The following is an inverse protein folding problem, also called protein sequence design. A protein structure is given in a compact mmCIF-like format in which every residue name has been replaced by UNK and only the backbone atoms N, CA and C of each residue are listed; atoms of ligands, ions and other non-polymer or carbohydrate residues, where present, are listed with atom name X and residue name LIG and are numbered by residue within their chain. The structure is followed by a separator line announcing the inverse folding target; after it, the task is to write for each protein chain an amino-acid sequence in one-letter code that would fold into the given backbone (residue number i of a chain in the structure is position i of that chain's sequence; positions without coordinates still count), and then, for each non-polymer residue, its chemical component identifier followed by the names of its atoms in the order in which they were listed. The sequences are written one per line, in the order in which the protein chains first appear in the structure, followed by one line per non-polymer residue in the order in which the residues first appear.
data_IF_676022870405
#
_entry.id   IF_676022870405
#
_cell.length_a   1.000
_cell.length_b   1.000
_cell.length_c   1.000
_cell.angle_alpha   90.00
_cell.angle_beta   90.00
_cell.angle_gamma   90.00
#
_symmetry.space_group_name_H-M   'P 1'
#
loop_
_entity.id
_entity.type
_entity.pdbx_description
1 polymer ?
#
# COMPACT_ATOMS: atom_id res chain seq x y z
N UNK A 1 26.19 9.42 5.95
CA UNK A 1 25.05 8.92 5.78
C UNK A 1 25.10 7.82 6.20
N UNK A 2 24.59 7.06 7.16
CA UNK A 2 24.19 5.78 7.61
C UNK A 2 23.37 4.94 6.92
N UNK A 3 24.00 3.71 7.42
CA UNK A 3 23.34 2.58 6.71
C UNK A 3 22.31 2.50 6.85
N UNK A 4 21.32 1.87 5.86
CA UNK A 4 19.66 1.55 5.78
C UNK A 4 19.41 0.45 6.67
N UNK A 5 18.72 0.88 7.38
CA UNK A 5 18.59 -0.41 8.82
C UNK A 5 17.91 -1.45 7.93
N UNK A 6 17.35 -1.53 6.68
CA UNK A 6 16.93 -2.75 5.55
C UNK A 6 17.31 -2.63 4.56
N UNK A 7 17.43 -3.60 3.85
CA UNK A 7 18.07 -3.50 2.54
C UNK A 7 17.21 -2.84 1.86
N UNK A 8 18.23 -1.93 0.80
CA UNK A 8 16.85 -0.99 0.01
C UNK A 8 16.49 -1.43 -1.22
N UNK A 9 16.82 -2.70 -1.53
CA UNK A 9 16.07 -3.13 -2.59
C UNK A 9 16.33 -4.73 -2.57
N UNK A 10 15.91 -5.61 -3.36
CA UNK A 10 16.06 -7.53 -3.32
C UNK A 10 15.89 -7.57 -4.70
N UNK A 11 16.46 -8.47 -5.02
CA UNK A 11 16.42 -8.46 -6.47
C UNK A 11 16.07 -10.75 -6.10
N UNK A 12 14.64 -10.75 -6.65
CA UNK A 12 14.44 -12.24 -6.91
C UNK A 12 14.41 -12.89 -8.42
N UNK A 13 15.20 -14.50 -8.83
CA UNK A 13 14.88 -14.97 -9.75
C UNK A 13 14.12 -15.86 -9.42
N UNK A 14 13.30 -15.87 -10.99
CA UNK A 14 12.10 -16.62 -10.94
C UNK A 14 12.46 -17.24 -12.39
N UNK A 15 12.31 -18.63 -12.22
CA UNK A 15 12.81 -19.76 -13.62
C UNK A 15 10.46 -19.74 -14.24
N UNK A 16 10.58 -19.39 -15.33
CA UNK A 16 9.48 -19.29 -16.01
C UNK A 16 9.46 -20.11 -17.69
N UNK A 17 8.35 -19.87 -17.90
CA UNK A 17 8.11 -20.85 -19.47
C UNK A 17 7.29 -19.86 -20.13
N UNK A 18 8.44 -19.34 -20.80
CA UNK A 18 7.96 -18.82 -22.44
C UNK A 18 6.05 -19.67 -23.23
N UNK A 19 6.16 -18.90 -24.09
CA UNK A 19 4.70 -19.05 -25.16
C UNK A 19 5.15 -20.64 -25.38
N UNK A 20 6.43 -20.96 -25.86
CA UNK A 20 6.75 -22.33 -26.58
C UNK A 20 7.00 -22.84 -25.35
N UNK A 21 7.22 -23.13 -24.22
CA UNK A 21 7.30 -23.72 -22.93
C UNK A 21 8.77 -23.69 -22.33
N UNK A 22 9.40 -23.03 -23.37
CA UNK A 22 11.17 -23.44 -22.98
C UNK A 22 11.06 -22.37 -21.93
N UNK A 23 12.15 -22.86 -20.92
CA UNK A 23 12.23 -22.32 -19.33
C UNK A 23 13.03 -21.46 -19.41
N UNK A 24 12.89 -20.06 -19.10
CA UNK A 24 13.65 -18.60 -19.07
C UNK A 24 14.05 -18.40 -17.44
N UNK A 25 14.92 -17.49 -18.04
CA UNK A 25 15.25 -16.75 -16.54
C UNK A 25 14.98 -15.18 -16.20
N UNK A 26 13.88 -14.86 -15.23
CA UNK A 26 14.31 -13.44 -15.23
C UNK A 26 14.57 -12.95 -13.58
N UNK A 27 15.23 -11.63 -13.73
CA UNK A 27 15.41 -11.45 -12.52
C UNK A 27 14.97 -10.16 -12.24
N UNK A 28 14.16 -9.84 -11.34
CA UNK A 28 13.03 -8.69 -10.79
C UNK A 28 13.87 -7.99 -9.52
N UNK A 29 14.01 -6.93 -10.03
CA UNK A 29 14.41 -5.97 -8.76
C UNK A 29 13.05 -5.61 -8.10
N UNK A 30 13.09 -5.16 -6.74
CA UNK A 30 12.00 -5.05 -5.81
C UNK A 30 12.60 -3.94 -5.37
N UNK A 31 12.23 -3.28 -4.99
CA UNK A 31 12.35 -1.55 -4.32
C UNK A 31 11.42 -1.19 -3.84
N UNK A 32 11.16 -1.28 -2.05
CA UNK A 32 10.52 -0.64 -1.41
C UNK A 32 11.33 0.38 -0.99
N UNK A 33 9.72 1.66 -0.85
CA UNK A 33 9.45 3.04 -0.33
C UNK A 33 8.64 3.09 0.72
N UNK A 34 8.42 4.12 1.04
CA UNK A 34 7.68 4.86 2.53
C UNK A 34 7.50 6.36 2.25
N UNK A 35 6.42 6.64 2.67
CA UNK A 35 6.78 8.77 2.78
C UNK A 35 7.52 8.87 3.67
N UNK A 36 8.43 10.12 3.78
CA UNK A 36 9.47 10.65 4.46
C UNK A 36 8.79 10.84 6.34
N UNK A 37 7.45 11.00 5.71
CA UNK A 37 6.67 11.56 7.24
C UNK A 37 6.62 10.29 8.23
N UNK A 38 7.11 9.08 7.81
CA UNK A 38 7.27 7.73 8.79
C UNK A 38 7.89 8.15 10.11
N UNK A 39 8.76 9.08 9.54
CA UNK A 39 9.96 9.61 11.15
C UNK A 39 9.12 10.32 11.75
N UNK A 40 8.17 10.99 11.49
CA UNK A 40 7.50 11.74 12.37
C UNK A 40 6.33 10.74 13.24
N UNK A 41 5.28 10.18 12.46
CA UNK A 41 4.15 9.10 12.74
C UNK A 41 4.94 8.04 13.77
N UNK A 42 6.27 7.79 13.10
CA UNK A 42 6.29 6.04 13.98
C UNK A 42 7.81 6.29 14.72
N UNK A 43 7.83 7.90 14.82
CA UNK A 43 8.93 8.11 16.11
C UNK A 43 9.32 7.63 17.05
N UNK A 44 8.26 6.73 17.92
CA UNK A 44 8.76 6.34 19.60
C UNK A 44 9.04 4.92 19.08
N UNK A 45 8.71 4.36 17.83
CA UNK A 45 8.95 2.48 17.45
C UNK A 45 10.72 2.90 16.62
N UNK A 46 10.89 4.27 15.81
CA UNK A 46 12.35 4.11 15.74
C UNK A 46 13.41 4.68 16.22
N UNK A 47 14.79 4.06 15.66
CA UNK A 47 15.72 4.22 16.67
C UNK A 47 16.13 5.67 16.16
N UNK A 48 16.67 6.13 17.37
CA UNK A 48 17.40 7.47 18.03
C UNK A 48 18.28 8.20 16.51
N UNK A 49 17.59 9.07 15.81
CA UNK A 49 18.49 9.43 14.88
C UNK A 49 18.33 8.75 13.34
N UNK A 50 17.21 8.37 12.77
CA UNK A 50 16.87 7.79 12.07
C UNK A 50 16.17 8.75 11.01
N UNK A 51 16.73 8.97 9.70
CA UNK A 51 16.61 9.97 8.85
C UNK A 51 15.71 9.70 7.52
N UNK A 52 14.79 10.06 6.90
CA UNK A 52 14.22 9.68 5.76
C UNK A 52 14.41 10.60 4.75
N UNK A 53 14.25 10.03 3.28
CA UNK A 53 14.80 10.65 2.57
C UNK A 53 12.97 10.39 1.51
N UNK A 54 13.41 11.46 0.30
CA UNK A 54 12.08 11.73 -0.68
C UNK A 54 12.10 10.40 -1.58
N UNK A 55 10.91 10.08 -1.80
CA UNK A 55 10.27 8.62 -2.67
C UNK A 55 11.03 9.03 -3.63
N UNK A 56 10.76 9.93 -4.57
CA UNK A 56 11.14 10.02 -6.15
C UNK A 56 12.49 9.94 -6.22
N UNK A 57 13.54 11.02 -5.25
CA UNK A 57 14.70 11.35 -5.03
C UNK A 57 15.97 9.98 -5.20
N UNK A 58 15.21 9.08 -4.28
CA UNK A 58 15.33 7.30 -3.81
C UNK A 58 15.22 6.77 -4.73
N UNK A 59 14.23 6.70 -5.33
CA UNK A 59 13.78 6.09 -6.77
C UNK A 59 14.81 6.45 -8.15
N UNK A 60 15.28 7.34 -8.11
CA UNK A 60 16.25 7.77 -9.44
C UNK A 60 17.84 7.97 -8.81
N UNK A 61 18.15 7.33 -7.08
CA UNK A 61 19.08 7.02 -7.28
C UNK A 61 19.21 5.53 -7.32
N UNK A 62 18.32 4.74 -6.80
CA UNK A 62 18.55 3.20 -6.53
C UNK A 62 18.49 2.52 -7.36
N UNK A 63 16.99 3.08 -8.66
CA UNK A 63 16.22 1.83 -10.06
C UNK A 63 17.79 2.21 -11.07
N UNK A 64 19.48 2.82 -11.14
CA UNK A 64 20.26 2.46 -11.90
C UNK A 64 21.21 1.26 -11.14
N UNK A 65 21.01 1.50 -10.08
CA UNK A 65 22.14 0.66 -9.35
C UNK A 65 21.27 -0.91 -9.20
N UNK A 66 19.88 -0.74 -9.26
CA UNK A 66 19.01 -2.01 -9.12
C UNK A 66 19.45 -2.86 -10.78
N UNK A 67 19.02 -2.07 -11.67
CA UNK A 67 19.58 -1.91 -13.23
C UNK A 67 20.85 -3.11 -13.77
N UNK A 68 21.82 -1.97 -12.92
CA UNK A 68 23.21 -2.52 -12.68
C UNK A 68 23.78 -4.00 -12.12
N UNK A 69 23.11 -3.97 -11.36
CA UNK A 69 23.01 -5.40 -10.59
C UNK A 69 22.16 -6.86 -11.16
N UNK A 70 22.28 -6.01 -12.66
CA UNK A 70 21.13 -7.23 -13.19
C UNK A 70 19.63 -7.32 -13.31
N UNK A 71 19.02 -6.71 -12.47
CA UNK A 71 17.41 -6.94 -12.83
C UNK A 71 17.14 -6.48 -14.52
N UNK A 72 16.25 -7.68 -14.28
CA UNK A 72 15.94 -7.29 -15.85
C UNK A 72 14.28 -6.20 -16.21
N UNK A 73 13.63 -6.60 -14.91
CA UNK A 73 13.17 -5.65 -14.42
C UNK A 73 12.75 -5.04 -12.92
N UNK A 74 12.06 -3.75 -12.83
CA UNK A 74 12.13 -3.80 -11.62
C UNK A 74 10.52 -2.82 -11.28
N UNK A 75 10.15 -3.77 -9.75
CA UNK A 75 8.78 -3.34 -9.20
C UNK A 75 9.11 -2.35 -8.03
N UNK A 76 8.52 -0.97 -8.22
CA UNK A 76 8.57 -0.09 -6.52
C UNK A 76 6.88 -1.05 -6.01
N UNK A 77 7.91 -0.95 -4.25
CA UNK A 77 6.63 -1.23 -3.34
C UNK A 77 6.87 -0.44 -2.90
N UNK A 78 5.54 0.69 -2.92
CA UNK A 78 5.70 2.12 -2.53
C UNK A 78 4.81 2.45 -1.87
N UNK A 79 4.53 2.33 -0.32
CA UNK A 79 3.42 2.81 0.69
C UNK A 79 3.16 4.28 0.68
N UNK A 80 2.44 4.66 -0.40
CA UNK A 80 2.56 5.78 -0.91
C UNK A 80 1.06 6.14 -1.88
N UNK A 81 0.08 7.26 -1.77
CA UNK A 81 -0.55 7.52 -2.84
C UNK A 81 -0.75 8.28 -3.74
N UNK A 82 -1.67 8.34 -4.83
CA UNK A 82 -0.94 8.90 -6.36
C UNK A 82 -0.85 10.22 -5.99
N UNK A 83 -1.32 11.09 -5.45
CA UNK A 83 -0.49 12.31 -5.35
C UNK A 83 -0.53 13.52 -6.42
N UNK A 84 0.21 14.09 -6.54
CA UNK A 84 0.76 15.46 -7.13
C UNK A 84 1.53 15.12 -8.49
N UNK A 85 1.64 16.14 -9.85
CA UNK A 85 2.27 15.54 -11.07
C UNK A 85 3.68 16.22 -10.38
N UNK A 86 3.99 16.68 -9.32
CA UNK A 86 5.15 17.38 -9.20
C UNK A 86 5.63 16.86 -7.92
N UNK A 87 6.78 16.40 -7.80
CA UNK A 87 7.96 15.63 -7.28
C UNK A 87 8.58 16.99 -6.10
N UNK A 88 8.52 16.73 -4.94
CA UNK A 88 9.07 17.25 -3.87
C UNK A 88 9.45 16.61 -2.59
N UNK A 89 10.94 16.88 -1.85
CA UNK A 89 11.52 16.06 -0.90
C UNK A 89 10.53 15.24 -0.45
N UNK A 90 9.52 16.07 0.46
CA UNK A 90 8.52 15.76 1.51
C UNK A 90 7.46 15.44 0.75
N UNK A 91 7.23 14.56 -0.20
CA UNK A 91 5.83 14.53 -1.24
C UNK A 91 5.17 13.20 -0.37
N UNK A 92 4.68 12.98 0.83
CA UNK A 92 3.99 11.87 1.00
C UNK A 92 3.09 11.09 -0.38
N UNK A 93 2.17 11.52 -1.06
CA UNK A 93 1.51 10.76 -2.00
C UNK A 93 2.03 10.99 -3.30
N UNK A 94 3.61 10.39 -3.69
CA UNK A 94 4.16 10.32 -4.76
C UNK A 94 3.94 9.32 -5.88
N UNK A 95 2.97 8.31 -6.07
CA UNK A 95 2.88 7.32 -6.94
C UNK A 95 3.08 8.15 -8.41
N UNK A 96 2.45 9.65 -8.47
CA UNK A 96 2.56 9.84 -9.69
C UNK A 96 3.48 10.07 -10.44
N UNK A 97 4.66 11.30 -9.76
CA UNK A 97 5.45 11.64 -10.01
C UNK A 97 6.95 10.23 -9.78
N UNK A 98 6.59 9.36 -9.35
CA UNK A 98 7.01 8.10 -9.21
C UNK A 98 7.15 7.07 -10.63
N UNK A 99 6.00 7.24 -11.19
CA UNK A 99 5.07 6.65 -12.45
C UNK A 99 6.76 7.28 -13.46
N UNK A 100 6.92 8.68 -13.78
CA UNK A 100 7.91 8.87 -14.74
C UNK A 100 9.29 8.66 -13.89
N UNK A 101 9.58 8.28 -13.37
CA UNK A 101 11.22 7.62 -12.55
C UNK A 101 11.74 6.44 -13.79
N UNK A 102 12.70 6.65 -14.89
CA UNK A 102 12.90 5.95 -16.20
C UNK A 102 13.16 4.64 -15.08
N UNK A 103 12.88 3.65 -15.85
CA UNK A 103 13.96 2.18 -15.71
C UNK A 103 12.96 1.53 -13.88
N UNK A 104 11.51 2.08 -14.36
CA UNK A 104 10.71 1.41 -13.16
C UNK A 104 9.91 0.82 -14.38
N UNK A 105 9.38 -0.52 -13.98
CA UNK A 105 8.24 -1.32 -14.73
C UNK A 105 6.93 -1.18 -14.09
N UNK A 106 6.89 -1.29 -13.31
CA UNK A 106 5.40 -1.31 -12.60
C UNK A 106 5.20 -1.17 -10.93
N UNK A 107 4.48 -0.15 -10.74
CA UNK A 107 4.28 0.24 -9.18
C UNK A 107 2.92 -0.51 -8.10
N UNK A 108 3.52 -0.66 -7.19
CA UNK A 108 2.44 -1.42 -6.25
C UNK A 108 2.27 -0.31 -5.37
N UNK A 109 1.12 0.54 -4.94
CA UNK A 109 0.72 1.68 -4.31
C UNK A 109 -0.15 1.35 -3.00
N UNK A 110 -0.21 1.98 -2.19
CA UNK A 110 -1.01 1.78 -0.63
C UNK A 110 -1.63 3.23 -0.02
N UNK A 111 -1.62 3.23 1.29
CA UNK A 111 -1.46 4.82 1.60
C UNK A 111 -2.86 4.94 1.90
N UNK A 112 -3.28 5.72 1.19
CA UNK A 112 -4.49 6.41 1.44
C UNK A 112 -5.57 5.96 0.55
N UNK A 113 -5.72 4.51 1.21
CA UNK A 113 -6.78 3.56 1.02
C UNK A 113 -8.23 3.39 -0.16
N UNK A 114 -7.39 4.31 -1.89
CA UNK A 114 -7.88 4.33 -2.66
C UNK A 114 -7.80 2.93 -3.15
N UNK A 115 -8.92 2.90 -4.08
CA UNK A 115 -8.77 1.63 -4.93
C UNK A 115 -8.34 2.11 -6.19
N UNK A 116 -7.19 1.53 -6.96
CA UNK A 116 -6.77 2.16 -8.59
C UNK A 116 -6.47 0.56 -9.17
N UNK A 117 -6.47 0.94 -10.29
CA UNK A 117 -7.78 1.41 -10.77
C UNK A 117 -9.10 1.09 -10.45
N UNK A 118 -9.65 1.94 -10.97
CA UNK A 118 -11.62 1.54 -10.48
C UNK A 118 -12.26 2.57 -11.62
N UNK A 119 -13.74 1.65 -11.94
CA UNK A 119 -14.36 1.92 -12.93
C UNK A 119 -14.81 3.59 -13.15
N UNK A 120 -15.19 4.00 -11.30
CA UNK A 120 -15.19 5.63 -11.30
C UNK A 120 -14.59 6.66 -11.32
N UNK A 121 -14.31 7.72 -12.30
CA UNK A 121 -13.03 8.64 -12.58
C UNK A 121 -13.20 9.06 -10.91
N UNK A 122 -12.71 8.91 -9.76
CA UNK A 122 -12.51 9.84 -8.67
C UNK A 122 -11.51 11.11 -8.72
N UNK A 123 -12.25 12.11 -8.55
CA UNK A 123 -12.21 13.77 -9.38
C UNK A 123 -10.52 13.54 -9.59
N UNK A 124 -9.62 14.06 -10.71
CA UNK A 124 -8.34 14.14 -10.47
C UNK A 124 -7.67 12.83 -10.57
N UNK A 125 -7.80 11.77 -11.14
CA UNK A 125 -6.95 10.61 -10.75
C UNK A 125 -6.84 9.92 -12.80
N UNK A 126 -6.25 10.14 -13.13
CA UNK A 126 -6.36 8.84 -14.94
C UNK A 126 -6.58 8.24 -15.07
N UNK A 127 -7.75 7.73 -15.54
CA UNK A 127 -8.03 6.75 -16.38
C UNK A 127 -8.58 5.52 -15.18
N UNK A 128 -9.34 5.00 -16.10
CA UNK A 128 -10.11 3.56 -15.64
C UNK A 128 -8.83 2.34 -16.07
N UNK A 129 -7.52 2.86 -16.74
CA UNK A 129 -6.51 1.57 -17.10
C UNK A 129 -5.74 1.19 -16.07
N UNK A 130 -5.73 1.49 -15.39
CA UNK A 130 -4.37 1.07 -14.51
C UNK A 130 -2.99 1.81 -14.76
N UNK A 131 -2.79 2.42 -15.30
CA UNK A 131 -1.61 3.51 -16.29
C UNK A 131 -1.56 4.86 -15.52
N UNK A 132 -0.25 5.09 -15.21
CA UNK A 132 0.48 6.05 -15.35
C UNK A 132 1.21 6.52 -16.08
N UNK A 133 1.76 7.31 -16.68
CA UNK A 133 2.99 7.84 -17.61
C UNK A 133 3.46 6.20 -17.95
N UNK A 134 2.62 5.67 -18.82
CA UNK A 134 2.74 4.42 -19.67
C UNK A 134 3.16 3.64 -18.68
N UNK A 135 3.23 3.44 -17.31
CA UNK A 135 3.66 2.18 -16.60
C UNK A 135 2.38 1.71 -15.53
N UNK A 136 2.65 0.00 -15.43
CA UNK A 136 0.74 0.08 -14.81
C UNK A 136 1.18 -0.23 -13.16
N UNK A 137 0.39 0.71 -12.91
CA UNK A 137 0.06 1.14 -11.12
C UNK A 137 -1.13 0.72 -10.02
N UNK A 138 -1.23 -0.07 -9.37
CA UNK A 138 -2.28 -0.92 -8.17
C UNK A 138 -1.98 -0.02 -7.18
N UNK A 139 -2.94 0.08 -6.69
CA UNK A 139 -3.91 0.86 -5.51
C UNK A 139 -4.63 -0.59 -5.08
N UNK A 140 -4.72 -1.08 -3.95
CA UNK A 140 -6.03 -2.40 -3.99
C UNK A 140 -6.48 -1.92 -2.90
N UNK A 141 -6.90 -0.57 -2.14
CA UNK A 141 -7.83 -0.26 -1.35
C UNK A 141 -6.79 -0.62 0.13
N UNK A 142 -8.06 -0.87 1.23
CA UNK A 142 -7.05 -1.42 2.63
C UNK A 142 -7.91 -2.54 3.09
N UNK A 143 -7.46 -3.03 4.11
CA UNK A 143 -8.12 -4.01 4.97
C UNK A 143 -8.45 -5.33 4.47
N UNK A 144 -7.52 -5.92 3.02
CA UNK A 144 -7.77 -6.70 2.21
C UNK A 144 -8.57 -6.61 1.31
N UNK A 145 -9.25 -5.90 1.06
CA UNK A 145 -10.60 -5.52 0.04
C UNK A 145 -10.33 -5.73 -1.19
N UNK A 146 -9.51 -5.28 -1.76
CA UNK A 146 -9.02 -6.55 -2.99
C UNK A 146 -7.59 -6.91 -3.17
N UNK A 147 -7.51 -7.53 -4.25
CA UNK A 147 -6.34 -8.00 -4.37
C UNK A 147 -6.05 -7.34 -5.82
N UNK A 148 -5.10 -6.64 -5.63
CA UNK A 148 -4.03 -5.89 -6.71
C UNK A 148 -3.48 -6.68 -7.53
N UNK A 149 -3.98 -7.09 -9.33
CA UNK A 149 -3.34 -7.43 -10.36
C UNK A 149 -2.23 -6.72 -10.84
N UNK A 150 -0.72 -6.85 -11.51
CA UNK A 150 -0.28 -6.63 -12.60
C UNK A 150 -0.17 -7.83 -13.10
N UNK A 151 -0.14 -8.35 -14.32
CA UNK A 151 -0.27 -8.63 -15.55
C UNK A 151 0.79 -7.69 -16.09
N UNK A 152 2.32 -8.44 -16.97
CA UNK A 152 3.01 -7.31 -17.70
C UNK A 152 3.83 -8.54 -18.83
N UNK A 153 3.34 -8.50 -19.63
CA UNK A 153 3.65 -8.95 -21.46
C UNK A 153 5.14 -8.67 -21.47
N UNK A 154 6.47 -9.80 -20.99
CA UNK A 154 7.63 -9.63 -21.43
C UNK A 154 8.49 -10.09 -22.63
N UNK A 155 9.61 -9.85 -23.32
CA UNK A 155 9.84 -9.63 -24.41
C UNK A 155 11.01 -9.77 -24.35
N UNK A 156 11.52 -11.03 -24.32
CA UNK A 156 13.36 -11.36 -24.25
C UNK A 156 13.70 -11.20 -25.82
N UNK A 157 14.86 -9.94 -26.09
CA UNK A 157 15.98 -9.96 -26.89
C UNK A 157 16.90 -9.83 -27.12
N UNK A 158 17.94 -9.73 -28.19
CA UNK A 158 19.22 -9.50 -27.62
C UNK A 158 19.68 -8.17 -26.70
N UNK A 159 19.03 -7.44 -26.57
CA UNK A 159 19.12 -6.25 -25.41
C UNK A 159 18.62 -6.64 -24.30
N UNK A 160 17.82 -7.94 -23.92
CA UNK A 160 17.42 -8.52 -22.80
C UNK A 160 16.02 -8.57 -22.61
N UNK A 161 15.28 -8.23 -21.72
CA UNK A 161 13.80 -8.34 -21.30
C UNK A 161 13.44 -7.23 -21.00
N UNK A 162 12.29 -6.60 -21.96
CA UNK A 162 11.70 -5.62 -21.94
C UNK A 162 9.79 -5.81 -21.75
N UNK A 163 9.63 -4.84 -20.62
CA UNK A 163 7.64 -4.84 -21.07
C UNK A 163 7.43 -4.67 -22.21
N UNK A 164 6.48 -5.52 -23.06
CA UNK A 164 5.72 -4.91 -24.13
C UNK A 164 4.31 -4.73 -24.30
N UNK A 165 3.73 -5.18 -23.11
CA UNK A 165 2.19 -4.82 -23.10
C UNK A 165 1.96 -5.17 -21.41
N UNK A 166 0.91 -4.50 -20.47
CA UNK A 166 0.19 -5.03 -19.62
C UNK A 166 -1.17 -4.75 -19.36
N UNK A 167 -1.59 -5.43 -18.24
CA UNK A 167 -2.86 -5.29 -17.85
C UNK A 167 -2.59 -4.64 -16.41
N UNK A 168 -3.93 -4.21 -15.54
CA UNK A 168 -4.21 -4.00 -13.79
C UNK A 168 -5.03 -3.92 -13.61
N UNK A 169 -5.67 -5.01 -12.46
CA UNK A 169 -7.06 -5.30 -11.94
C UNK A 169 -6.65 -4.34 -10.66
N UNK A 170 -7.60 -4.14 -9.64
CA UNK A 170 -8.14 -4.28 -8.48
C UNK A 170 -9.23 -5.01 -8.44
N UNK A 171 -9.39 -6.47 -8.32
CA UNK A 171 -10.42 -7.23 -7.85
C UNK A 171 -10.78 -7.68 -6.49
N UNK A 172 -11.70 -7.20 -6.36
CA UNK A 172 -12.79 -7.31 -5.23
C UNK A 172 -12.80 -8.45 -4.62
N UNK A 173 -12.67 -8.63 -2.91
CA UNK A 173 -12.96 -10.16 -2.28
C UNK A 173 -14.45 -10.09 -1.74
N UNK A 174 -15.38 -8.60 -2.06
CA UNK A 174 -16.77 -8.67 -1.28
C UNK A 174 -17.42 -7.39 -2.07
N UNK A 175 -18.39 -7.70 -2.13
CA UNK A 175 -19.44 -6.36 -2.62
C UNK A 175 -20.40 -5.85 -1.73
N UNK A 176 -20.67 -4.77 -1.84
CA UNK A 176 -21.08 -4.01 -0.46
C UNK A 176 -22.45 -3.56 -1.11
N UNK A 177 -23.69 -3.80 -1.05
CA UNK A 177 -25.19 -3.50 -1.43
C UNK A 177 -25.50 -2.23 -1.08
N UNK A 178 -26.79 -1.07 -1.81
CA UNK A 178 -27.27 0.03 -0.84
C UNK A 178 -27.80 0.24 -0.06
N UNK A 179 -26.91 -0.77 1.05
CA UNK A 179 -27.61 -1.04 2.82
C UNK A 179 -26.28 -0.76 3.45
N UNK A 180 -25.07 -0.87 2.77
CA UNK A 180 -23.90 -0.88 3.22
C UNK A 180 -23.33 -2.38 3.86
N UNK A 181 -24.02 -3.37 3.17
CA UNK A 181 -23.98 -4.92 3.80
C UNK A 181 -23.14 -5.41 2.87
N UNK A 182 -21.78 -5.67 3.52
CA UNK A 182 -20.92 -6.51 2.54
C UNK A 182 -21.91 -7.84 2.70
N UNK A 183 -21.11 -8.49 0.69
CA UNK A 183 -21.25 -10.08 0.57
C UNK A 183 -19.43 -10.74 0.05
N UNK A 184 -19.49 -11.74 0.60
CA UNK A 184 -18.60 -12.13 -0.08
C UNK A 184 -18.55 -12.61 -1.76
N UNK A 185 -17.29 -12.15 -2.11
CA UNK A 185 -17.22 -12.74 -3.64
C UNK A 185 -16.71 -14.05 -4.00
N UNK A 186 -15.72 -14.36 -2.81
CA UNK A 186 -14.53 -15.19 -3.25
C UNK A 186 -14.93 -16.02 -1.49
N UNK A 187 -14.78 -17.49 -2.00
CA UNK A 187 -14.77 -18.68 -0.57
C UNK A 187 -13.59 -18.00 0.20
N UNK A 188 -13.52 -17.95 1.92
CA UNK A 188 -11.90 -17.95 2.42
C UNK A 188 -11.33 -19.62 2.01
N UNK A 189 -9.98 -19.35 2.14
CA UNK A 189 -9.05 -20.47 2.22
C UNK A 189 -9.07 -20.87 3.55
N UNK A 190 -9.82 -22.25 3.96
CA UNK A 190 -9.52 -23.05 4.65
C UNK A 190 -8.28 -23.40 5.34
N UNK A 191 -6.84 -23.40 5.13
CA UNK A 191 -6.18 -23.00 5.74
C UNK A 191 -5.60 -21.83 5.98
N UNK A 192 -5.58 -21.00 5.25
CA UNK A 192 -5.39 -19.71 6.66
C UNK A 192 -6.08 -19.33 7.18
N UNK A 193 -7.95 -19.56 7.19
CA UNK A 193 -8.68 -19.46 8.14
C UNK A 193 -8.14 -20.58 9.75
N UNK A 194 -7.65 -21.51 9.67
CA UNK A 194 -7.14 -22.68 10.56
C UNK A 194 -6.18 -21.42 11.22
N UNK A 195 -4.91 -21.07 10.58
CA UNK A 195 -3.84 -20.83 10.97
C UNK A 195 -4.04 -19.08 11.82
N UNK A 196 -5.47 -18.32 11.02
CA UNK A 196 -5.29 -17.33 11.85
C UNK A 196 -6.51 -16.94 13.07
N UNK A 197 -7.73 -18.27 13.00
CA UNK A 197 -8.73 -18.59 14.16
C UNK A 197 -8.57 -18.46 15.32
N UNK A 198 -7.51 -19.00 15.99
CA UNK A 198 -6.82 -18.27 17.31
C UNK A 198 -6.75 -17.24 17.37
N UNK A 199 -5.66 -16.65 16.87
CA UNK A 199 -5.40 -15.15 16.96
C UNK A 199 -6.50 -14.40 17.21
N UNK A 200 -7.57 -14.93 16.01
CA UNK A 200 -8.94 -13.64 15.89
C UNK A 200 -9.73 -13.95 17.39
N UNK A 201 -9.64 -15.09 17.34
CA UNK A 201 -10.52 -15.86 18.82
C UNK A 201 -9.99 -14.52 19.78
N UNK A 202 -8.88 -14.61 20.15
CA UNK A 202 -7.97 -14.04 21.14
C UNK A 202 -8.19 -12.45 21.17
N UNK A 203 -8.12 -11.91 20.08
CA UNK A 203 -8.43 -10.35 19.50
C UNK A 203 -9.96 -10.28 19.78
N UNK A 204 -11.00 -10.62 19.72
CA UNK A 204 -12.32 -10.78 19.68
C UNK A 204 -12.44 -10.81 21.70
N UNK A 205 -11.83 -11.83 22.27
CA UNK A 205 -11.67 -11.86 23.98
C UNK A 205 -11.14 -10.21 24.21
N UNK A 206 -10.56 -10.33 24.04
CA UNK A 206 -9.60 -9.00 24.77
C UNK A 206 -10.70 -7.85 24.06
N UNK A 207 -11.08 -7.51 23.09
CA UNK A 207 -11.88 -6.09 22.78
C UNK A 207 -13.08 -6.03 23.00
N UNK A 208 -13.77 -7.55 23.40
CA UNK A 208 -14.83 -7.52 23.88
C UNK A 208 -14.85 -7.75 25.51
N UNK A 209 -13.41 -7.57 26.17
CA UNK A 209 -13.63 -7.21 27.58
C UNK A 209 -14.18 -5.70 28.40
N UNK A 210 -14.94 -6.50 29.50
CA UNK A 210 -15.46 -5.05 30.13
C UNK A 210 -14.96 -3.65 30.14
N UNK A 211 -14.69 -2.42 30.09
CA UNK A 211 -13.59 -1.42 30.90
C UNK A 211 -14.64 -0.84 31.30
N UNK A 212 -15.98 -1.01 31.28
CA UNK A 212 -16.86 0.09 32.69
C UNK A 212 -18.33 -0.37 32.60
N UNK A 213 -18.34 0.57 33.38
CA UNK A 213 -20.51 0.55 32.98
C UNK A 213 -20.96 1.99 32.99
N UNK A 214 -22.07 2.17 32.38
CA UNK A 214 -22.37 3.36 32.29
C UNK A 214 -23.78 3.40 32.23
N UNK A 215 -25.00 4.12 33.32
CA UNK A 215 -25.68 4.29 33.72
C UNK A 215 -26.72 5.38 32.50
N UNK A 216 -26.34 5.78 31.72
CA UNK A 216 -26.72 7.00 30.42
C UNK A 216 -26.36 6.24 29.53
N UNK A 217 -27.24 6.43 28.27
CA UNK A 217 -26.79 6.25 27.13
C UNK A 217 -26.28 7.39 26.45
N UNK A 218 -24.84 7.13 26.17
CA UNK A 218 -23.97 7.79 25.27
C UNK A 218 -24.34 7.44 23.63
N UNK A 219 -24.06 8.52 23.53
CA UNK A 219 -23.94 8.96 21.78
C UNK A 219 -23.65 10.25 21.26
N UNK A 220 -23.07 10.52 20.01
CA UNK A 220 -22.14 11.56 19.61
C UNK A 220 -23.14 12.28 18.75
N UNK A 221 -24.54 11.62 18.63
CA UNK A 221 -25.49 12.87 16.79
C UNK A 221 -25.06 14.06 17.14
N UNK A 222 -25.14 14.85 17.76
CA UNK A 222 -25.24 15.97 18.00
C UNK A 222 -23.71 16.68 18.74
N UNK A 223 -23.03 15.80 18.24
CA UNK A 223 -21.49 16.41 18.95
C UNK A 223 -21.34 17.80 18.04
N UNK A 224 -21.54 18.18 17.12
CA UNK A 224 -21.22 19.30 16.20
C UNK A 224 -21.93 20.45 17.20
N UNK A 225 -23.08 20.26 17.67
CA UNK A 225 -24.17 21.41 17.86
C UNK A 225 -24.45 21.81 19.11
N UNK A 226 -23.91 21.00 19.69
CA UNK A 226 -24.00 20.87 21.60
C UNK A 226 -23.16 20.21 22.44
N UNK A 227 -23.04 20.63 23.71
CA UNK A 227 -22.54 19.43 24.36
C UNK A 227 -22.61 18.06 24.37
N UNK A 228 -21.96 17.30 24.68
CA UNK A 228 -22.27 15.57 24.36
C UNK A 228 -21.38 14.99 25.37
N UNK A 229 -22.24 14.02 25.99
CA UNK A 229 -21.59 13.51 27.32
C UNK A 229 -20.46 12.63 26.44
N UNK A 230 -20.58 11.58 25.76
CA UNK A 230 -19.54 10.57 25.20
C UNK A 230 -18.39 11.97 24.78
N UNK A 231 -18.08 12.78 24.02
CA UNK A 231 -16.88 13.68 24.23
C UNK A 231 -16.71 14.37 24.85
N UNK A 232 -17.68 14.73 26.16
CA UNK A 232 -17.13 14.81 28.03
C UNK A 232 -16.44 13.48 28.54
N UNK A 233 -16.57 12.43 28.17
CA UNK A 233 -16.18 11.12 28.68
C UNK A 233 -14.55 10.97 28.32
N UNK A 234 -14.80 11.23 26.75
CA UNK A 234 -13.13 10.73 26.21
C UNK A 234 -12.37 12.22 26.41
N UNK A 235 -12.38 12.77 26.47
CA UNK A 235 -11.92 13.91 27.18
C UNK A 235 -11.49 14.34 28.59
N UNK A 236 -12.05 13.76 29.33
CA UNK A 236 -11.79 14.01 30.94
C UNK A 236 -10.86 12.35 30.77
N UNK A 237 -10.97 11.52 30.09
CA UNK A 237 -9.68 10.03 30.01
C UNK A 237 -8.49 10.82 29.83
N UNK A 238 -8.95 11.58 28.43
CA UNK A 238 -7.23 11.82 27.80
C UNK A 238 -6.51 13.00 28.75
N UNK A 239 -7.64 13.68 29.56
CA UNK A 239 -7.25 14.85 30.61
C UNK A 239 -6.06 14.22 31.90
N UNK A 240 -6.95 13.01 32.24
CA UNK A 240 -5.99 12.16 33.59
C UNK A 240 -5.04 11.55 32.70
N UNK A 241 -4.92 11.50 31.45
CA UNK A 241 -3.71 9.99 31.02
C UNK A 241 -2.56 11.55 30.72
N UNK A 242 -2.82 12.54 30.50
CA UNK A 242 -2.04 13.69 30.35
C UNK A 242 -1.18 14.24 31.77
N UNK A 243 -2.34 13.78 32.91
CA UNK A 243 -1.54 15.06 34.07
C UNK A 243 -0.71 13.17 34.58
N UNK A 244 -1.11 12.40 34.47
CA UNK A 244 -0.44 11.41 35.02
C UNK A 244 1.34 11.20 34.48
#
# INVERSE_FOLDING_TARGET
PGHPDFPAYTILERDLSDDCGQPQRLKIGVLGLCPPQIANWDRHNLPEGTTTHGIVETAARLVPEIRQAGADIVIALCHSGLGAETAHPNLENALIPLAQTDGIDAIVGGHTHVVYPCPETAKGVAGPSGTIHGKPVVVPGFYGSHLGVIDIELKNDPAGWRPTGHSVQAVPISAENERGVHSPLVNPDAQIIRGAIDLHNQTLRQIREPLGKTDTALQSYFALVRPDATLTVVANAQAATAIA
#
